data_IF_231804345566
#
_entry.id   IF_231804345566
#
_cell.length_a   1.000
_cell.length_b   1.000
_cell.length_c   1.000
_cell.angle_alpha   90.00
_cell.angle_beta   90.00
_cell.angle_gamma   90.00
#
_symmetry.space_group_name_H-M   'P 1'
#
loop_
_entity.id
_entity.type
_entity.pdbx_description
1 polymer ?
#
# COMPACT_ATOMS: atom_id res chain seq x y z
N UNK A 1 12.38 8.81 5.74
CA UNK A 1 11.79 8.65 7.00
C UNK A 1 10.30 9.29 7.24
N UNK A 2 10.13 10.47 6.47
CA UNK A 2 8.75 10.80 6.60
C UNK A 2 7.46 9.73 6.27
N UNK A 3 7.53 9.05 5.36
CA UNK A 3 6.90 8.37 4.50
C UNK A 3 6.85 6.87 5.71
N UNK A 4 7.35 6.48 6.37
CA UNK A 4 7.30 5.48 7.30
C UNK A 4 6.10 6.05 8.50
N UNK A 5 6.56 6.80 8.96
CA UNK A 5 5.21 7.70 9.84
C UNK A 5 3.86 7.86 9.58
N UNK A 6 3.98 8.14 8.33
CA UNK A 6 2.77 8.60 7.57
C UNK A 6 1.86 7.13 7.91
N UNK A 7 2.49 5.94 7.04
CA UNK A 7 1.90 4.85 7.08
C UNK A 7 1.53 3.90 8.61
N UNK A 8 2.57 4.40 9.26
CA UNK A 8 2.26 3.75 10.72
C UNK A 8 1.35 4.51 11.31
N UNK A 9 1.40 5.61 11.50
CA UNK A 9 0.30 6.39 12.32
C UNK A 9 -1.42 5.81 11.90
N UNK A 10 -1.87 5.71 10.49
CA UNK A 10 -2.84 5.28 10.33
C UNK A 10 -3.41 3.68 10.04
N UNK A 11 -1.88 2.94 10.17
CA UNK A 11 -2.47 1.91 11.11
C UNK A 11 -3.52 1.24 11.96
N UNK A 12 -2.29 2.28 12.94
CA UNK A 12 -2.83 2.45 14.28
C UNK A 12 -4.19 2.70 14.40
N UNK A 13 -4.21 4.02 13.67
CA UNK A 13 -6.01 4.96 13.77
C UNK A 13 -7.10 3.65 13.24
N UNK A 14 -6.62 3.15 12.59
CA UNK A 14 -7.40 1.86 11.66
C UNK A 14 -7.83 0.70 13.13
N UNK A 15 -6.84 -0.18 13.78
CA UNK A 15 -6.62 -0.84 14.62
C UNK A 15 -7.25 -0.08 15.80
N UNK A 16 -7.73 0.97 16.23
CA UNK A 16 -7.76 1.57 17.22
C UNK A 16 -9.51 1.39 17.31
N UNK A 17 -10.00 1.67 15.60
CA UNK A 17 -11.16 1.52 15.54
C UNK A 17 -11.85 -0.03 15.40
N UNK A 18 -11.48 -0.98 15.80
CA UNK A 18 -11.41 -2.18 16.06
C UNK A 18 -11.37 -2.42 14.43
N UNK A 19 -10.72 -2.21 13.45
CA UNK A 19 -10.51 -2.30 11.72
C UNK A 19 -9.17 -3.43 11.96
N UNK A 20 -8.76 -3.69 12.96
CA UNK A 20 -7.25 -4.62 12.61
C UNK A 20 -7.46 -6.01 12.28
N UNK A 21 -6.24 -6.60 12.20
CA UNK A 21 -6.57 -7.91 11.91
C UNK A 21 -5.04 -8.67 12.05
N UNK A 22 -4.55 -9.98 12.57
CA UNK A 22 -3.83 -10.27 13.14
C UNK A 22 -3.03 -10.37 11.49
N UNK A 23 -3.41 -10.90 10.72
CA UNK A 23 -3.15 -10.98 9.19
C UNK A 23 -2.46 -9.94 8.55
N UNK A 24 -3.32 -9.26 8.68
CA UNK A 24 -2.56 -7.63 7.90
C UNK A 24 -1.88 -7.39 8.99
N UNK A 25 -1.51 -7.34 9.72
CA UNK A 25 -0.72 -6.67 11.23
C UNK A 25 0.62 -7.13 11.25
N UNK A 26 0.38 -8.55 10.68
CA UNK A 26 1.55 -9.70 10.25
C UNK A 26 2.58 -9.47 9.40
N UNK A 27 1.83 -8.52 8.23
CA UNK A 27 2.19 -8.36 6.86
C UNK A 27 3.24 -6.94 7.25
N UNK A 28 2.61 -6.18 7.76
CA UNK A 28 2.78 -5.12 7.74
C UNK A 28 4.14 -5.00 8.62
N UNK A 29 4.08 -5.48 9.88
CA UNK A 29 5.02 -6.24 10.43
C UNK A 29 6.77 -7.18 9.83
N UNK A 30 5.99 -7.51 8.94
CA UNK A 30 7.05 -8.22 8.02
C UNK A 30 7.82 -7.48 7.13
N UNK A 31 7.65 -6.44 6.34
CA UNK A 31 7.89 -5.19 5.60
C UNK A 31 8.66 -4.18 6.41
N UNK A 32 8.23 -4.15 7.55
CA UNK A 32 9.09 -3.53 8.85
C UNK A 32 10.20 -4.37 9.02
N UNK A 33 10.06 -5.43 9.11
CA UNK A 33 11.59 -6.17 9.35
C UNK A 33 12.49 -6.04 8.51
N UNK A 34 11.72 -6.13 7.51
CA UNK A 34 12.68 -6.34 5.95
C UNK A 34 13.19 -4.53 5.52
N UNK A 35 12.64 -3.90 6.25
CA UNK A 35 13.41 -2.41 5.76
C UNK A 35 14.47 -2.18 6.94
N UNK A 36 14.21 -2.58 8.46
CA UNK A 36 15.31 -2.40 9.44
C UNK A 36 16.40 -3.42 9.13
N UNK A 37 16.24 -4.77 8.76
CA UNK A 37 17.61 -5.22 8.01
C UNK A 37 18.63 -5.42 7.71
N UNK A 38 18.56 -4.10 6.77
CA UNK A 38 19.41 -3.85 5.61
C UNK A 38 19.54 -2.50 5.39
N UNK A 39 19.62 -1.32 6.76
CA UNK A 39 20.05 -0.36 7.34
C UNK A 39 21.58 -0.56 7.45
N UNK A 40 22.16 -1.71 7.61
CA UNK A 40 23.28 -2.29 8.51
C UNK A 40 24.62 -2.00 6.88
N UNK A 41 24.31 -1.95 5.93
CA UNK A 41 25.03 -2.56 4.64
C UNK A 41 24.20 -1.33 3.59
N UNK A 42 25.15 -0.26 3.82
CA UNK A 42 25.61 0.95 2.62
C UNK A 42 24.85 1.49 1.72
N UNK A 43 23.56 0.66 1.43
CA UNK A 43 22.66 0.83 0.63
C UNK A 43 21.35 0.85 1.05
N UNK A 44 20.62 2.34 1.01
CA UNK A 44 19.41 2.56 1.70
C UNK A 44 18.12 1.59 1.08
N UNK A 45 17.49 1.05 2.40
CA UNK A 45 16.87 0.08 2.18
C UNK A 45 16.15 0.36 0.81
N UNK A 46 15.01 -0.67 -0.02
CA UNK A 46 14.59 -0.80 -1.07
C UNK A 46 13.14 -0.84 -0.95
N UNK A 47 12.63 -1.25 0.28
CA UNK A 47 11.31 -0.87 0.87
C UNK A 47 11.18 0.32 1.73
N UNK A 48 10.00 0.94 1.74
CA UNK A 48 9.63 1.94 2.29
C UNK A 48 8.73 2.38 3.50
N UNK A 49 7.92 1.40 3.04
CA UNK A 49 6.73 1.67 4.19
C UNK A 49 5.69 0.23 3.76
N UNK A 50 4.70 -0.12 4.20
CA UNK A 50 3.61 -0.97 4.31
C UNK A 50 2.42 -0.64 5.04
N UNK A 51 1.25 -0.51 4.73
CA UNK A 51 -0.17 -0.09 5.43
C UNK A 51 -1.39 -1.11 4.59
N UNK A 52 -2.50 -1.65 5.72
CA UNK A 52 -3.37 -2.07 5.33
C UNK A 52 -4.10 -0.66 4.32
N UNK A 53 -5.18 -1.76 2.97
CA UNK A 53 -5.69 -0.97 2.23
C UNK A 53 -7.84 -1.51 2.29
N UNK A 54 -7.81 -0.95 2.44
CA UNK A 54 -10.07 -0.57 2.26
C UNK A 54 -10.19 -1.36 3.63
N UNK A 55 -11.46 -1.20 3.75
CA UNK A 55 -12.31 -1.30 4.98
C UNK A 55 -11.53 -2.25 6.47
N UNK A 56 -10.58 -2.87 6.28
CA UNK A 56 -10.07 -3.47 7.19
C UNK A 56 -10.66 -5.03 7.59
N UNK A 57 -10.59 -5.56 9.18
CA UNK A 57 -10.44 -6.67 9.53
C UNK A 57 -10.28 -8.00 8.83
N UNK A 58 -8.94 -7.34 7.35
CA UNK A 58 -8.01 -8.14 7.14
C UNK A 58 -7.98 -7.85 5.85
N UNK A 59 -8.41 -8.65 4.66
CA UNK A 59 -7.85 -7.72 3.07
C UNK A 59 -6.38 -8.03 3.03
N UNK A 60 -6.55 -6.82 2.06
CA UNK A 60 -5.09 -6.25 1.34
C UNK A 60 -3.93 -5.31 2.15
N UNK A 61 -3.01 -5.54 2.26
CA UNK A 61 -1.48 -4.63 2.59
C UNK A 61 -0.81 -4.13 0.91
N UNK A 62 -0.58 -2.66 1.08
CA UNK A 62 0.12 -1.87 0.37
C UNK A 62 1.19 -1.98 0.31
N UNK A 63 2.34 -2.37 -0.15
CA UNK A 63 3.70 -2.04 0.26
C UNK A 63 4.06 -0.90 -0.75
N UNK A 64 4.88 -0.01 -0.23
CA UNK A 64 5.76 1.07 -1.04
C UNK A 64 6.81 0.71 -1.27
N UNK A 65 7.98 0.73 -1.85
CA UNK A 65 9.28 0.49 -2.32
C UNK A 65 9.83 0.95 -3.70
N UNK A 66 10.82 0.99 -4.07
CA UNK A 66 11.60 1.28 -5.48
C UNK A 66 11.53 0.03 -6.35
N UNK A 67 10.86 0.56 -7.46
CA UNK A 67 10.78 -0.18 -8.86
C UNK A 67 12.16 -1.19 -9.35
N UNK A 68 12.42 -1.68 -8.42
CA UNK A 68 13.93 -3.08 -8.66
C UNK A 68 13.62 -4.55 -8.61
N UNK A 69 14.37 -5.33 -8.72
CA UNK A 69 14.39 -6.85 -8.80
C UNK A 69 14.25 -6.69 -7.03
N UNK A 70 15.64 -6.05 -6.59
CA UNK A 70 15.42 -6.62 -5.30
C UNK A 70 14.58 -6.58 -4.03
N UNK A 71 13.73 -5.42 -4.70
CA UNK A 71 12.44 -5.09 -3.37
C UNK A 71 11.27 -6.35 -3.89
N UNK A 72 11.21 -6.90 -5.42
CA UNK A 72 10.73 -7.78 -6.04
C UNK A 72 10.74 -8.93 -5.53
N UNK A 73 11.94 -9.14 -4.96
CA UNK A 73 12.69 -10.30 -4.27
C UNK A 73 12.24 -10.37 -2.98
N UNK A 74 12.42 -9.05 -2.40
CA UNK A 74 11.63 -9.20 -0.73
C UNK A 74 10.30 -9.64 -0.50
N UNK A 75 9.40 -8.58 -1.52
CA UNK A 75 7.92 -8.91 -1.24
C UNK A 75 7.79 -10.27 -1.84
N UNK A 76 8.86 -11.27 -2.18
CA UNK A 76 8.37 -12.54 -2.30
C UNK A 76 8.97 -13.31 -1.18
N UNK A 77 9.71 -12.69 -0.64
CA UNK A 77 10.59 -13.49 0.66
C UNK A 77 9.38 -13.35 2.15
N UNK A 78 8.79 -11.77 1.84
CA UNK A 78 7.59 -11.63 3.18
C UNK A 78 6.26 -12.39 2.84
N UNK A 79 6.30 -12.61 1.10
CA UNK A 79 5.10 -13.81 1.07
C UNK A 79 5.57 -15.30 1.63
N UNK A 80 6.42 -16.01 1.47
CA UNK A 80 6.74 -16.85 2.18
C UNK A 80 6.94 -17.18 3.75
N UNK A 81 7.70 -16.09 4.37
CA UNK A 81 7.66 -15.89 6.01
C UNK A 81 6.35 -16.22 6.21
N UNK A 82 5.28 -15.33 5.56
CA UNK A 82 3.44 -15.31 6.00
C UNK A 82 3.47 -16.38 5.67
N UNK A 83 3.53 -17.46 5.10
CA UNK A 83 2.99 -18.79 4.41
C UNK A 83 3.22 -19.42 5.95
N UNK A 84 4.46 -19.63 5.87
CA UNK A 84 5.47 -20.77 7.06
C UNK A 84 5.10 -20.47 8.45
N UNK A 85 4.51 -19.00 8.39
CA UNK A 85 3.81 -18.76 10.09
C UNK A 85 1.95 -18.67 9.76
N UNK A 86 1.26 -18.83 9.00
CA UNK A 86 -0.15 -18.98 9.39
C UNK A 86 -0.76 -20.18 8.00
N UNK A 87 0.08 -20.96 7.17
CA UNK A 87 -0.16 -21.72 6.03
C UNK A 87 -0.79 -20.81 5.22
N UNK A 88 -0.95 -19.61 5.37
CA UNK A 88 -1.50 -18.91 3.63
C UNK A 88 -0.76 -18.20 2.85
N UNK A 89 -1.42 -18.28 1.69
CA UNK A 89 -0.04 -17.96 0.61
C UNK A 89 -0.82 -16.48 -0.08
N UNK A 90 -0.83 -15.35 0.92
CA UNK A 90 -1.33 -14.04 -0.21
C UNK A 90 -0.73 -13.50 -0.93
N UNK A 91 -1.77 -13.68 -2.36
CA UNK A 91 -1.61 -13.17 -3.57
C UNK A 91 -1.03 -11.94 -3.34
N UNK A 92 -0.03 -11.62 -4.82
CA UNK A 92 0.44 -10.38 -4.99
C UNK A 92 -0.18 -9.96 -5.62
N UNK A 93 -0.42 -8.25 -6.43
CA UNK A 93 -1.06 -7.94 -7.11
C UNK A 93 0.67 -6.93 -7.42
N UNK A 94 0.86 -7.01 -8.68
CA UNK A 94 1.89 -5.77 -8.84
C UNK A 94 1.43 -5.42 -10.28
N UNK A 95 1.71 -3.83 -10.26
CA UNK A 95 1.45 -3.33 -11.57
C UNK A 95 0.19 -2.27 -11.60
N UNK A 96 -0.08 -1.50 -12.85
CA UNK A 96 -1.29 -0.63 -12.72
C UNK A 96 -2.05 -0.26 -13.75
N UNK A 97 -3.04 -0.64 -14.18
CA UNK A 97 -3.64 -0.98 -15.24
C UNK A 97 -4.05 0.50 -15.41
N UNK A 98 -4.42 1.45 -17.45
CA UNK A 98 -4.61 2.26 -17.64
C UNK A 98 -5.97 2.74 -16.62
N UNK A 99 -5.54 3.92 -16.35
CA UNK A 99 -7.15 5.15 -15.30
C UNK A 99 -8.11 5.57 -16.21
N UNK A 100 -9.15 5.84 -15.75
CA UNK A 100 -10.76 5.79 -16.59
C UNK A 100 -10.10 7.12 -17.54
N UNK A 101 -9.54 7.85 -17.15
CA UNK A 101 -9.09 9.06 -17.98
C UNK A 101 -8.52 8.27 -19.36
N UNK A 102 -7.61 7.47 -19.66
CA UNK A 102 -7.11 6.66 -20.74
C UNK A 102 -8.46 6.14 -21.72
N UNK A 103 -9.86 6.23 -21.42
CA UNK A 103 -10.79 5.36 -22.26
C UNK A 103 -11.56 6.96 -23.12
N UNK A 104 -11.12 8.13 -22.53
CA UNK A 104 -11.80 9.16 -22.43
C UNK A 104 -13.33 9.16 -21.99
N UNK A 105 -13.56 10.32 -21.51
CA UNK A 105 -14.55 11.18 -20.19
C UNK A 105 -15.67 11.95 -21.52
N UNK A 106 -16.59 12.41 -20.69
CA UNK A 106 -17.58 13.18 -20.86
C UNK A 106 -17.44 14.58 -20.14
N UNK A 107 -17.19 15.75 -20.55
CA UNK A 107 -17.13 17.17 -20.02
C UNK A 107 -18.48 17.46 -19.67
N UNK A 108 -18.89 18.08 -18.54
CA UNK A 108 -20.36 18.57 -18.23
C UNK A 108 -19.64 19.66 -18.07
N UNK A 109 -20.04 21.19 -19.01
CA UNK A 109 -20.25 22.29 -18.89
C UNK A 109 -21.13 23.10 -18.35
N UNK A 110 -21.32 23.90 -17.32
CA UNK A 110 -22.48 24.56 -16.78
C UNK A 110 -22.86 25.79 -18.07
N UNK A 111 -23.81 25.28 -17.95
CA UNK A 111 -24.78 26.79 -19.61
C UNK A 111 -24.36 27.72 -18.56
N UNK A 112 -23.60 29.25 -19.01
CA UNK A 112 -23.88 30.62 -18.89
C UNK A 112 -24.93 30.92 -19.33
N UNK A 113 -25.97 31.25 -18.12
CA UNK A 113 -27.16 31.89 -18.44
C UNK A 113 -26.81 33.00 -18.71
N UNK A 114 -27.36 33.54 -20.12
CA UNK A 114 -27.21 35.11 -20.49
C UNK A 114 -28.52 35.71 -19.91
N UNK A 115 -28.47 36.89 -18.95
CA UNK A 115 -29.43 37.73 -18.10
C UNK A 115 -29.84 38.43 -19.13
N UNK A 116 -31.34 38.38 -19.82
CA UNK A 116 -32.31 38.92 -20.69
C UNK A 116 -31.81 40.21 -20.80
N UNK A 117 -31.36 40.86 -19.80
CA UNK A 117 -31.24 42.03 -19.51
C UNK A 117 -30.11 43.06 -19.12
N UNK A 118 -29.06 42.96 -19.93
CA UNK A 118 -27.69 43.23 -20.38
C UNK A 118 -28.20 43.63 -22.10
#
# INVERSE_FOLDING_TARGET
MISLQLLENYCISYSACGLGSDGTNRLVRLVQAMQNAKSFKSDDGTLYGAKITGGGSGGTVCVVGRNSLQSSQQILEIQQRYKDATGYLPFIFEGSSPGAGKFGYLRIRRRVSLDPNE
#
